data_IF_418634883954
#
_entry.id   IF_418634883954
#
_cell.length_a   1.000
_cell.length_b   1.000
_cell.length_c   1.000
_cell.angle_alpha   90.00
_cell.angle_beta   90.00
_cell.angle_gamma   90.00
#
_symmetry.space_group_name_H-M   'P 1'
#
loop_
_entity.id
_entity.type
_entity.pdbx_description
1 polymer ?
#
# COMPACT_ATOMS: atom_id res chain seq x y z
N UNK A 1 -8.01 21.28 20.12
CA UNK A 1 -7.40 20.87 18.90
C UNK A 1 -7.38 19.50 18.51
N UNK A 2 -7.72 19.35 17.60
CA UNK A 2 -7.24 17.90 17.25
C UNK A 2 -5.94 17.54 16.96
N UNK A 3 -5.82 15.78 17.92
CA UNK A 3 -4.50 15.56 18.06
C UNK A 3 -3.95 14.74 16.84
N UNK A 4 -2.78 13.72 16.80
CA UNK A 4 -2.57 13.14 15.91
C UNK A 4 -3.29 11.59 16.39
N UNK A 5 -2.70 11.35 17.59
CA UNK A 5 -3.58 10.35 18.50
C UNK A 5 -4.95 10.16 18.18
N UNK A 6 -6.08 12.12 18.45
CA UNK A 6 -7.25 11.53 18.55
C UNK A 6 -8.05 11.14 17.21
N UNK A 7 -7.24 12.09 16.06
CA UNK A 7 -7.23 11.47 14.49
C UNK A 7 -7.56 10.05 14.05
N UNK A 8 -6.38 9.34 14.84
CA UNK A 8 -5.91 8.16 14.94
C UNK A 8 -6.82 7.14 15.32
N UNK A 9 -7.33 7.21 16.56
CA UNK A 9 -8.36 6.89 17.43
C UNK A 9 -9.56 6.73 16.88
N UNK A 10 -9.62 7.75 15.86
CA UNK A 10 -10.83 7.76 15.08
C UNK A 10 -11.35 6.90 14.03
N UNK A 11 -10.38 7.00 13.39
CA UNK A 11 -9.60 6.11 12.24
C UNK A 11 -9.52 4.74 12.95
N UNK A 12 -9.10 4.23 13.93
CA UNK A 12 -8.94 2.67 14.31
C UNK A 12 -10.46 2.18 14.09
N UNK A 13 -11.69 2.79 14.62
CA UNK A 13 -13.31 2.61 14.68
C UNK A 13 -13.73 1.81 13.16
N UNK A 14 -12.95 2.38 12.16
CA UNK A 14 -13.37 1.41 11.06
C UNK A 14 -12.20 0.84 10.53
N UNK A 15 -13.24 -0.66 9.77
CA UNK A 15 -12.68 -1.46 9.23
C UNK A 15 -11.48 -1.14 8.90
N UNK A 16 -10.35 -2.44 8.81
CA UNK A 16 -8.85 -1.93 8.09
C UNK A 16 -9.38 -2.11 6.63
N UNK A 17 -8.42 -1.82 5.69
CA UNK A 17 -8.55 -1.88 4.04
C UNK A 17 -8.48 -2.94 3.64
N UNK A 18 -9.29 -3.62 3.00
CA UNK A 18 -9.32 -4.63 2.36
C UNK A 18 -9.82 -5.10 1.00
N UNK A 19 -10.90 -4.25 0.65
CA UNK A 19 -11.28 -4.01 -1.09
C UNK A 19 -11.71 -2.94 -0.93
N UNK A 20 -11.76 -3.25 -2.42
CA UNK A 20 -12.26 -1.27 -2.71
C UNK A 20 -13.28 -0.99 -2.19
N UNK A 21 -13.43 0.50 -2.21
CA UNK A 21 -14.50 1.20 -1.68
C UNK A 21 -15.03 2.03 -2.74
N UNK A 22 -16.26 2.45 -3.09
CA UNK A 22 -16.60 4.06 -4.17
C UNK A 22 -16.23 5.07 -3.74
N UNK A 23 -16.19 5.12 -1.79
CA UNK A 23 -15.75 6.45 -1.56
C UNK A 23 -15.10 6.03 0.14
N UNK A 24 -14.55 7.43 0.28
CA UNK A 24 -14.01 7.33 1.99
C UNK A 24 -14.82 6.79 3.00
N UNK A 25 -14.52 5.68 3.52
CA UNK A 25 -14.84 5.43 5.07
C UNK A 25 -15.98 7.12 5.73
N UNK A 26 -15.08 8.02 5.85
CA UNK A 26 -15.28 9.64 6.31
C UNK A 26 -14.81 10.79 5.08
N UNK A 27 -15.61 11.38 4.55
CA UNK A 27 -14.81 12.32 3.71
C UNK A 27 -14.77 13.45 4.32
N UNK A 28 -14.82 13.82 5.65
CA UNK A 28 -14.74 15.17 6.49
C UNK A 28 -13.06 14.57 6.90
N UNK A 29 -12.75 12.74 7.38
CA UNK A 29 -11.40 13.10 7.91
C UNK A 29 -10.44 12.90 7.06
N UNK A 30 -10.83 12.86 5.61
CA UNK A 30 -10.12 13.11 4.15
C UNK A 30 -8.98 14.46 4.05
N UNK A 31 -10.17 16.01 4.50
CA UNK A 31 -9.62 17.00 4.66
C UNK A 31 -8.70 17.72 5.81
N UNK A 32 -9.81 16.91 7.04
CA UNK A 32 -8.96 16.55 8.42
C UNK A 32 -7.31 16.05 8.74
N UNK A 33 -7.34 14.97 8.16
CA UNK A 33 -5.91 14.10 7.47
C UNK A 33 -4.51 15.15 7.29
N UNK A 34 -5.10 15.59 5.84
CA UNK A 34 -4.20 16.64 5.05
C UNK A 34 -4.05 17.87 6.22
N UNK A 35 -4.81 18.39 6.91
CA UNK A 35 -4.63 19.88 7.82
C UNK A 35 -3.58 19.42 8.56
N UNK A 36 -2.93 18.05 8.89
CA UNK A 36 -2.51 17.68 9.90
C UNK A 36 -0.86 18.06 9.43
N UNK A 37 -0.72 18.16 7.88
CA UNK A 37 0.76 18.42 6.98
C UNK A 37 1.57 17.39 7.41
N UNK A 38 1.59 15.55 8.15
CA UNK A 38 2.62 14.95 8.41
C UNK A 38 3.39 14.94 6.83
N UNK A 39 4.53 14.39 7.80
CA UNK A 39 5.23 12.93 6.85
C UNK A 39 4.26 12.53 5.50
N UNK A 40 4.90 12.84 4.07
CA UNK A 40 3.72 12.07 3.22
C UNK A 40 3.16 10.73 3.64
N UNK A 41 4.32 9.89 3.57
CA UNK A 41 4.16 8.53 3.89
C UNK A 41 3.33 8.38 4.96
N UNK A 42 3.14 8.78 6.20
CA UNK A 42 2.32 8.91 7.27
C UNK A 42 0.87 9.32 6.76
N UNK A 43 0.62 10.66 6.04
CA UNK A 43 -0.26 10.64 5.59
C UNK A 43 -1.17 9.89 4.75
N UNK A 44 -0.14 8.82 3.66
CA UNK A 44 -1.19 8.02 2.89
C UNK A 44 -1.35 6.98 3.47
N UNK A 45 -0.59 6.89 4.70
CA UNK A 45 -1.21 5.63 5.54
C UNK A 45 -2.46 5.84 6.22
N UNK A 46 -2.81 6.94 6.77
CA UNK A 46 -3.85 7.64 7.18
C UNK A 46 -5.06 7.60 5.97
N UNK A 47 -4.71 7.85 5.21
CA UNK A 47 -6.05 8.06 4.00
C UNK A 47 -6.10 7.04 3.00
N UNK A 48 -5.09 5.74 3.65
CA UNK A 48 -5.53 4.16 2.90
C UNK A 48 -6.45 3.77 4.21
N UNK A 49 -6.46 4.14 5.23
CA UNK A 49 -6.94 3.75 6.58
C UNK A 49 -8.50 4.23 6.41
N UNK A 50 -8.48 5.27 5.89
CA UNK A 50 -10.15 5.71 5.50
C UNK A 50 -10.53 5.78 4.03
N UNK A 51 -10.06 4.76 3.75
CA UNK A 51 -9.97 4.50 2.41
C UNK A 51 -10.36 5.67 0.89
N UNK A 52 -9.46 6.61 1.15
CA UNK A 52 -9.09 7.72 0.25
C UNK A 52 -8.49 7.49 -0.59
N UNK A 53 -8.83 6.67 -1.62
CA UNK A 53 -7.45 6.02 -2.18
C UNK A 53 -7.16 7.47 -3.61
N UNK A 54 -7.74 8.11 -4.07
CA UNK A 54 -6.97 9.43 -4.69
C UNK A 54 -6.42 9.98 -4.09
N UNK A 55 -6.66 10.58 -2.94
CA UNK A 55 -5.28 11.12 -1.72
C UNK A 55 -4.13 10.31 -1.63
N UNK A 56 -4.09 9.24 -1.47
CA UNK A 56 -3.28 8.18 -0.76
C UNK A 56 -2.80 8.22 -2.69
N UNK A 57 -3.13 7.80 -3.34
CA UNK A 57 -2.65 7.72 -5.02
C UNK A 57 -1.38 9.18 -5.48
N UNK A 58 -2.09 10.53 -4.91
CA UNK A 58 -1.16 11.42 -5.14
C UNK A 58 -0.19 12.05 -4.23
N UNK A 59 -0.32 11.50 -3.19
CA UNK A 59 1.14 10.73 -2.27
C UNK A 59 2.03 10.11 -2.73
N UNK A 60 2.24 8.77 -2.72
CA UNK A 60 2.50 7.37 -3.46
C UNK A 60 3.42 7.73 -4.42
N UNK A 61 2.84 8.31 -5.38
CA UNK A 61 3.39 8.72 -6.75
C UNK A 61 4.58 9.50 -6.64
N UNK A 62 4.95 10.07 -5.89
CA UNK A 62 6.41 11.05 -5.15
C UNK A 62 7.22 10.01 -4.75
N UNK A 63 6.68 9.01 -3.76
CA UNK A 63 7.98 7.54 -3.28
C UNK A 63 7.80 6.98 -3.68
N UNK A 64 8.14 6.44 -5.14
CA UNK A 64 7.83 5.40 -5.98
C UNK A 64 9.42 4.80 -6.10
N UNK A 65 10.41 5.06 -5.52
CA UNK A 65 11.69 4.85 -5.35
C UNK A 65 12.29 4.44 -4.51
N UNK A 66 13.27 3.68 -4.24
CA UNK A 66 14.65 4.03 -3.22
C UNK A 66 15.37 4.86 -3.28
N UNK A 67 15.62 5.68 -2.10
CA UNK A 67 15.09 4.55 -0.41
C UNK A 67 14.02 5.12 0.00
N UNK A 68 13.25 5.63 -0.82
CA UNK A 68 11.51 5.37 0.14
C UNK A 68 11.11 4.23 0.07
N UNK A 69 11.24 3.21 0.80
CA UNK A 69 10.55 1.69 0.85
C UNK A 69 9.64 1.91 1.56
N UNK A 70 8.73 3.07 2.43
CA UNK A 70 7.50 3.13 3.25
C UNK A 70 6.72 3.50 2.08
N UNK A 71 6.92 4.29 1.41
CA UNK A 71 5.92 4.46 0.20
C UNK A 71 5.90 3.98 -0.37
N UNK A 72 6.67 3.39 -1.38
CA UNK A 72 6.84 1.96 -2.24
C UNK A 72 5.76 1.00 -1.79
N UNK A 73 6.25 0.19 -0.70
CA UNK A 73 5.08 -0.31 0.22
C UNK A 73 3.57 -0.17 0.47
N UNK A 74 3.94 1.20 0.61
CA UNK A 74 1.91 2.35 0.86
C UNK A 74 1.11 2.07 -0.91
N UNK A 75 2.21 1.86 -1.55
CA UNK A 75 1.96 2.15 -3.13
C UNK A 75 1.34 0.69 -3.26
N UNK A 76 2.38 -0.47 -3.11
CA UNK A 76 1.72 -1.90 -2.78
C UNK A 76 0.35 -2.32 -2.15
N UNK A 77 0.40 -1.72 -1.14
CA UNK A 77 -1.00 -1.74 -0.38
C UNK A 77 -2.31 -1.09 -0.77
N UNK A 78 -1.91 -0.12 -1.29
CA UNK A 78 -2.89 0.82 -2.62
C UNK A 78 -3.24 -0.20 -3.97
N UNK A 79 -2.74 -0.90 -4.47
CA UNK A 79 -3.33 -1.57 -5.39
C UNK A 79 -3.64 -3.14 -5.09
N UNK A 80 -3.37 -3.51 -3.68
CA UNK A 80 -3.99 -4.53 -3.25
C UNK A 80 -5.14 -3.98 -2.58
N UNK A 81 -5.64 -2.85 -2.08
CA UNK A 81 -7.10 -2.54 -1.84
C UNK A 81 -7.79 -2.03 -3.53
N UNK A 82 -7.06 -1.83 -4.52
CA UNK A 82 -8.23 -1.47 -5.65
C UNK A 82 -8.16 -3.06 -6.40
N UNK A 83 -7.65 -3.93 -5.46
CA UNK A 83 -7.53 -5.27 -6.54
C UNK A 83 -6.71 -5.41 -7.52
N UNK A 84 -5.58 -4.55 -8.13
CA UNK A 84 -4.47 -5.03 -9.01
C UNK A 84 -3.56 -5.47 -8.24
N UNK A 85 -3.70 -7.06 -7.96
CA UNK A 85 -3.00 -7.70 -7.36
C UNK A 85 -1.17 -7.57 -7.92
N UNK A 86 -1.35 -8.19 -9.25
CA UNK A 86 -0.25 -8.14 -10.10
C UNK A 86 1.07 -6.61 -9.68
N UNK A 87 0.16 -5.96 -9.71
CA UNK A 87 0.72 -4.40 -9.32
C UNK A 87 1.29 -4.69 -8.13
N UNK A 88 0.82 -5.04 -7.39
CA UNK A 88 0.83 -5.33 -5.43
C UNK A 88 1.71 -5.73 -5.21
N UNK A 89 2.11 -7.13 -6.03
CA UNK A 89 2.88 -7.91 -5.75
C UNK A 89 4.59 -8.05 -6.15
N UNK A 90 4.32 -6.85 -7.48
CA UNK A 90 5.69 -6.35 -7.94
C UNK A 90 5.93 -5.27 -6.79
N UNK A 91 5.16 -3.86 -6.68
CA UNK A 91 5.73 -3.68 -5.30
C UNK A 91 6.52 -4.13 -3.97
N UNK A 92 5.73 -5.44 -3.54
CA UNK A 92 5.79 -6.14 -2.44
C UNK A 92 7.52 -6.82 -2.57
N UNK A 93 7.67 -7.44 -3.73
CA UNK A 93 8.64 -7.83 -4.41
C UNK A 93 9.89 -7.22 -3.89
N UNK A 94 9.78 -5.53 -4.63
CA UNK A 94 11.09 -4.38 -4.46
C UNK A 94 11.14 -4.16 -3.05
N UNK A 95 10.30 -4.61 -2.64
CA UNK A 95 10.64 -3.83 -0.84
C UNK A 95 11.09 -5.01 0.37
N UNK A 96 10.94 -6.16 0.00
CA UNK A 96 11.11 -7.46 0.34
C UNK A 96 12.56 -7.30 1.40
N UNK A 97 13.57 -6.53 0.90
CA UNK A 97 14.71 -6.28 1.78
C UNK A 97 14.76 -5.18 2.99
N UNK A 98 13.72 -4.99 2.68
CA UNK A 98 13.27 -3.33 3.75
C UNK A 98 13.28 -3.85 4.85
N UNK A 99 13.60 -3.18 5.90
CA UNK A 99 13.40 -3.29 7.67
C UNK A 99 11.87 -3.30 8.02
N UNK A 100 11.02 -2.63 6.90
CA UNK A 100 9.72 -2.53 7.51
C UNK A 100 9.04 -3.58 7.37
N UNK A 101 9.41 -4.28 6.03
CA UNK A 101 8.54 -5.47 5.21
C UNK A 101 8.93 -6.75 6.14
N UNK A 102 10.05 -6.54 6.21
CA UNK A 102 10.57 -7.60 7.13
C UNK A 102 10.12 -7.51 8.49
N UNK A 103 10.14 -6.73 9.24
CA UNK A 103 9.00 -6.44 10.47
C UNK A 103 7.94 -7.48 10.58
N UNK A 104 7.64 -6.85 9.19
CA UNK A 104 5.70 -7.42 9.37
C UNK A 104 5.41 -8.58 8.91
N UNK A 105 6.45 -9.16 8.07
CA UNK A 105 6.13 -10.22 7.17
C UNK A 105 7.33 -11.66 7.03
N UNK A 106 8.48 -11.09 8.32
CA UNK A 106 9.52 -11.94 7.98
C UNK A 106 10.67 -12.11 7.04
N UNK A 107 11.72 -12.87 7.15
CA UNK A 107 12.55 -12.81 6.18
C UNK A 107 12.54 -13.93 5.22
N UNK A 108 11.82 -14.64 5.18
CA UNK A 108 11.79 -16.14 4.67
C UNK A 108 10.83 -16.22 3.61
N UNK A 109 10.57 -16.95 2.55
CA UNK A 109 9.90 -17.24 1.34
C UNK A 109 10.42 -16.32 0.20
N UNK A 110 10.31 -16.59 -1.06
CA UNK A 110 10.43 -16.20 -2.43
C UNK A 110 9.10 -15.00 -3.04
N UNK A 111 9.66 -14.02 -3.27
CA UNK A 111 9.07 -12.89 -3.49
C UNK A 111 8.32 -13.15 -5.04
N UNK A 112 7.54 -12.51 -5.44
CA UNK A 112 6.56 -12.78 -6.98
C UNK A 112 7.38 -13.12 -7.94
N UNK A 113 8.86 -11.83 -8.19
CA UNK A 113 9.36 -11.76 -8.98
C UNK A 113 10.09 -13.20 -9.15
N UNK A 114 10.69 -13.46 -7.92
CA UNK A 114 11.86 -14.82 -8.07
C UNK A 114 11.15 -16.12 -8.04
N UNK A 115 10.13 -15.70 -7.64
CA UNK A 115 8.87 -17.26 -7.77
C UNK A 115 8.60 -16.72 -9.79
N UNK A 116 8.15 -15.93 -10.46
CA UNK A 116 7.95 -15.92 -11.80
C UNK A 116 9.23 -16.40 -12.71
N UNK A 117 10.44 -15.91 -12.23
CA UNK A 117 11.51 -16.58 -13.11
C UNK A 117 11.81 -17.69 -12.92
N UNK A 118 11.80 -18.22 -11.73
CA UNK A 118 11.91 -19.76 -11.40
C UNK A 118 10.73 -20.93 -12.22
N UNK A 119 9.21 -20.72 -11.73
CA UNK A 119 8.48 -21.96 -12.26
C UNK A 119 8.04 -20.78 -13.70
N UNK A 120 8.31 -19.58 -14.58
CA UNK A 120 7.58 -19.38 -15.83
C UNK A 120 6.13 -19.74 -15.41
N UNK A 121 5.54 -18.55 -14.56
CA UNK A 121 3.65 -18.62 -13.73
C UNK A 121 3.19 -20.07 -13.78
N UNK A 122 4.02 -21.42 -13.91
CA UNK A 122 3.86 -22.36 -13.36
C UNK A 122 4.05 -23.08 -12.40
N UNK A 123 3.25 -24.40 -11.87
CA UNK A 123 4.01 -24.42 -10.29
C UNK A 123 3.28 -23.76 -9.01
N UNK A 124 3.24 -24.60 -7.97
CA UNK A 124 2.75 -24.32 -6.59
C UNK A 124 3.07 -23.32 -6.47
N UNK A 125 2.71 -22.30 -5.63
CA UNK A 125 3.53 -20.91 -4.63
C UNK A 125 3.12 -21.15 -3.15
N UNK A 126 3.70 -22.11 -2.70
CA UNK A 126 3.34 -22.74 -1.29
C UNK A 126 4.83 -22.19 -0.61
N UNK A 127 5.81 -21.73 -1.29
CA UNK A 127 7.25 -21.13 -1.53
C UNK A 127 7.24 -19.65 -0.92
N UNK A 128 6.37 -19.01 -1.52
CA UNK A 128 6.06 -17.38 -1.65
C UNK A 128 6.14 -17.06 0.02
N UNK A 129 7.01 -15.58 0.03
CA UNK A 129 6.85 -15.34 1.20
C UNK A 129 5.38 -14.48 1.71
N UNK A 130 5.55 -14.42 2.91
CA UNK A 130 4.01 -14.34 3.84
C UNK A 130 3.22 -13.06 3.56
N UNK A 131 3.48 -12.08 2.75
CA UNK A 131 3.25 -10.70 2.46
C UNK A 131 2.44 -10.97 1.07
N UNK A 132 3.11 -12.15 0.15
CA UNK A 132 2.86 -12.58 -1.19
C UNK A 132 1.76 -13.83 -1.09
N UNK A 133 1.50 -14.48 -0.05
CA UNK A 133 0.76 -15.84 0.19
C UNK A 133 -0.46 -14.80 0.91
N UNK A 134 -0.27 -13.69 1.40
CA UNK A 134 -1.94 -12.72 2.06
C UNK A 134 -2.36 -12.28 0.60
N UNK A 135 -1.83 -11.34 -0.57
CA UNK A 135 -2.14 -11.04 -1.36
C UNK A 135 -2.85 -12.42 -2.28
N UNK A 136 -2.59 -13.79 -2.43
CA UNK A 136 -3.10 -14.56 -3.14
C UNK A 136 -4.41 -15.06 -2.39
N UNK A 137 -4.53 -14.77 -0.92
CA UNK A 137 -5.37 -15.17 -0.17
C UNK A 137 -6.51 -14.11 -0.46
N UNK A 138 -6.40 -12.92 -0.76
CA UNK A 138 -7.51 -11.33 -0.86
C UNK A 138 -7.94 -11.75 -1.99
N UNK A 139 -6.67 -12.45 -2.97
CA UNK A 139 -7.55 -12.15 -4.61
C UNK A 139 -7.81 -13.74 -4.77
N UNK A 140 -8.11 -14.89 -4.21
CA UNK A 140 -9.00 -16.03 -4.00
C UNK A 140 -10.43 -15.29 -3.44
N UNK A 141 -10.35 -14.99 -2.17
CA UNK A 141 -11.43 -14.28 -1.34
C UNK A 141 -12.12 -13.48 -2.23
N UNK A 142 -11.74 -12.59 -2.82
CA UNK A 142 -12.37 -11.67 -4.25
C UNK A 142 -13.27 -12.00 -5.59
N UNK A 143 -12.36 -13.23 -6.04
CA UNK A 143 -12.57 -14.24 -6.55
C UNK A 143 -14.01 -15.04 -6.70
N UNK A 144 -13.82 -15.71 -5.32
CA UNK A 144 -14.47 -16.90 -4.53
C UNK A 144 -16.07 -16.37 -4.17
N UNK A 145 -15.69 -15.21 -3.89
CA UNK A 145 -16.61 -14.50 -3.07
C UNK A 145 -17.05 -15.24 -1.59
N UNK A 146 -15.72 -15.56 -0.81
CA UNK A 146 -15.22 -16.39 0.32
C UNK A 146 -16.48 -15.91 1.21
N UNK A 147 -16.41 -16.87 2.42
CA UNK A 147 -17.57 -16.46 3.77
C UNK A 147 -16.98 -15.37 4.81
N UNK A 148 -18.16 -15.25 5.35
CA UNK A 148 -17.92 -13.59 6.50
C UNK A 148 -16.57 -13.85 7.48
N UNK A 149 -17.15 -15.70 8.31
CA UNK A 149 -15.53 -16.09 8.75
C UNK A 149 -14.67 -15.50 8.29
N UNK A 150 -14.06 -16.32 6.91
CA UNK A 150 -12.67 -15.76 5.99
C UNK A 150 -12.66 -14.12 5.90
N UNK A 151 -13.14 -13.24 5.44
CA UNK A 151 -13.10 -12.26 5.73
C UNK A 151 -12.91 -11.36 7.19
N UNK A 152 -13.67 -11.96 7.80
CA UNK A 152 -12.76 -11.41 9.01
C UNK A 152 -11.42 -11.41 9.77
N UNK A 153 -10.80 -12.63 9.32
CA UNK A 153 -9.76 -12.76 9.48
C UNK A 153 -8.45 -12.03 8.60
N UNK A 154 -9.42 -11.68 7.55
CA UNK A 154 -8.15 -11.09 6.09
C UNK A 154 -8.50 -9.46 6.65
N UNK A 155 -9.61 -8.77 7.24
CA UNK A 155 -9.66 -7.64 7.89
C UNK A 155 -8.65 -7.79 9.04
N UNK A 156 -8.46 -8.45 9.86
CA UNK A 156 -7.25 -8.61 10.75
C UNK A 156 -6.31 -8.72 10.29
N UNK A 157 -5.39 -9.04 9.55
CA UNK A 157 -4.53 -9.57 8.61
C UNK A 157 -4.00 -7.88 8.47
N UNK A 158 -5.00 -7.41 7.59
CA UNK A 158 -4.97 -6.11 6.96
C UNK A 158 -4.74 -5.15 8.01
N UNK A 159 -5.51 -5.35 8.88
CA UNK A 159 -5.27 -4.19 10.44
C UNK A 159 -3.85 -4.62 11.04
N UNK A 160 -3.33 -5.50 10.78
CA UNK A 160 -2.04 -5.79 11.29
C UNK A 160 -1.04 -5.14 10.27
N UNK A 161 -1.17 -5.21 9.07
CA UNK A 161 -0.39 -4.59 8.42
C UNK A 161 -0.17 -2.76 8.08
N UNK A 162 -1.74 -2.47 8.42
CA UNK A 162 -1.85 -1.03 8.20
C UNK A 162 -0.94 -0.32 9.37
N UNK A 163 -1.76 -1.04 10.48
CA UNK A 163 -1.02 -0.21 11.85
C UNK A 163 0.12 -0.36 12.21
N UNK A 164 1.11 -1.46 11.52
CA UNK A 164 2.24 -1.51 11.83
C UNK A 164 3.08 -0.84 11.36
N UNK A 165 2.85 -0.25 9.47
CA UNK A 165 3.56 0.49 9.10
C UNK A 165 2.71 1.95 9.74
N UNK A 166 1.84 2.52 10.31
CA UNK A 166 1.46 4.02 11.03
C UNK A 166 2.60 4.15 11.57
N UNK A 167 2.67 2.53 12.60
CA UNK A 167 3.78 2.54 13.63
C UNK A 167 4.83 2.70 13.46
N UNK A 168 5.55 2.08 12.59
CA UNK A 168 6.76 2.63 12.03
C UNK A 168 7.20 3.93 11.24
N UNK A 169 6.11 5.01 10.29
CA UNK A 169 6.38 5.93 10.26
C UNK A 169 6.55 6.59 11.54
N UNK A 170 5.25 6.57 12.11
CA UNK A 170 5.16 7.48 13.52
C UNK A 170 6.18 7.15 14.19
N UNK A 171 7.40 6.33 14.23
CA UNK A 171 8.18 6.43 15.07
C UNK A 171 9.75 6.67 14.62
N UNK A 172 10.03 6.87 12.67
CA UNK A 172 10.79 7.40 11.90
C UNK A 172 10.61 8.67 11.42
N UNK A 173 9.33 9.37 11.85
CA UNK A 173 9.02 10.47 10.70
C UNK A 173 8.51 11.21 11.96
N UNK A 174 8.10 10.85 13.25
CA UNK A 174 7.24 11.34 14.12
C UNK A 174 5.94 11.86 13.44
N UNK A 175 5.25 12.90 14.38
CA UNK A 175 3.73 12.98 14.34
C UNK A 175 3.43 14.37 14.50
N UNK A 176 4.82 15.40 13.88
CA UNK A 176 4.74 16.39 14.09
C UNK A 176 4.57 17.14 12.39
N UNK A 177 3.80 18.24 12.67
CA UNK A 177 3.62 19.09 11.55
C UNK A 177 4.84 19.61 10.99
N UNK A 178 5.33 18.55 9.54
CA UNK A 178 6.25 19.21 8.34
C UNK A 178 5.56 19.88 7.56
N UNK A 179 6.10 21.17 7.41
CA UNK A 179 6.23 22.70 6.58
C UNK A 179 6.75 22.71 5.29
N UNK A 180 7.48 21.76 5.40
CA UNK A 180 8.35 21.50 4.09
C UNK A 180 8.67 19.57 3.75
N UNK A 181 7.88 19.27 2.87
CA UNK A 181 7.96 17.67 2.60
C UNK A 181 8.69 17.33 0.97
N UNK A 182 9.20 18.41 0.87
CA UNK A 182 10.09 17.90 -0.15
C UNK A 182 11.24 17.01 0.03
N UNK A 183 12.00 16.96 1.31
CA UNK A 183 13.01 15.84 1.46
C UNK A 183 12.43 14.43 1.36
N UNK A 184 11.09 14.29 1.37
CA UNK A 184 10.46 12.97 0.99
C UNK A 184 10.08 12.45 -0.21
N UNK A 185 10.37 12.91 -0.78
CA UNK A 185 9.94 13.09 -2.16
C UNK A 185 10.91 12.48 -3.09
N UNK A 186 11.29 11.07 -3.52
CA UNK A 186 12.36 10.47 -3.99
C UNK A 186 11.83 10.55 -6.06
N UNK A 187 12.59 11.39 -6.28
CA UNK A 187 12.27 11.16 -7.95
C UNK A 187 12.66 9.87 -8.49
N UNK A 188 11.59 9.52 -9.48
CA UNK A 188 11.01 8.11 -10.01
C UNK A 188 12.60 7.78 -10.59
N UNK A 189 13.01 6.84 -10.37
CA UNK A 189 14.52 5.91 -11.17
C UNK A 189 14.03 6.56 -12.69
N UNK A 190 14.69 6.46 -13.70
CA UNK A 190 14.77 6.24 -14.78
C UNK A 190 13.91 5.09 -15.87
N UNK A 191 14.05 4.01 -15.01
CA UNK A 191 12.77 3.07 -15.33
C UNK A 191 11.43 3.21 -15.19
N UNK A 192 10.87 3.78 -13.73
CA UNK A 192 9.71 3.82 -13.24
C UNK A 192 9.42 5.17 -14.62
N UNK A 193 9.94 6.39 -14.62
CA UNK A 193 9.83 7.45 -15.73
C UNK A 193 9.51 6.99 -16.56
N UNK A 194 10.14 5.75 -17.50
CA UNK A 194 9.76 4.76 -18.95
C UNK A 194 8.81 4.44 -18.60
N UNK A 195 8.77 3.05 -18.07
CA UNK A 195 7.54 2.68 -18.00
C UNK A 195 6.58 3.69 -17.51
N UNK A 196 6.66 4.73 -17.03
CA UNK A 196 5.04 5.53 -16.83
C UNK A 196 4.94 6.50 -18.12
N UNK A 197 6.12 6.43 -18.87
CA UNK A 197 5.68 7.32 -20.28
C UNK A 197 4.98 6.15 -21.20
N UNK A 198 5.41 5.03 -21.17
CA UNK A 198 5.25 3.50 -22.04
C UNK A 198 3.56 3.44 -21.44
N UNK A 199 3.22 3.66 -20.42
CA UNK A 199 1.65 3.54 -20.06
C UNK A 199 0.78 4.92 -20.51
N UNK A 200 1.46 5.66 -20.73
CA UNK A 200 1.03 7.26 -20.95
C UNK A 200 1.13 7.06 -22.77
N UNK A 201 2.00 6.84 -23.12
CA UNK A 201 2.12 7.23 -24.71
C UNK A 201 2.75 5.75 -25.17
N UNK A 202 2.08 4.30 -24.96
CA UNK A 202 2.25 3.52 -25.21
C UNK A 202 0.73 2.84 -26.42
N UNK A 203 0.92 2.77 -27.86
CA UNK A 203 0.21 2.59 -28.47
C UNK A 203 -0.67 0.64 -27.91
N UNK A 204 -0.88 0.38 -26.45
CA UNK A 204 -1.27 -0.90 -26.20
C UNK A 204 -2.80 -0.26 -25.17
N UNK A 205 -2.95 0.79 -25.13
CA UNK A 205 -4.33 1.60 -24.77
C UNK A 205 -5.44 2.33 -24.22
N UNK A 206 -4.74 3.19 -25.87
CA UNK A 206 -5.92 4.57 -26.41
C UNK A 206 -7.56 4.05 -26.62
N UNK A 207 -8.21 3.70 -25.90
CA UNK A 207 -9.64 3.95 -26.44
C UNK A 207 -9.36 5.30 -27.57
N UNK A 208 -9.35 5.02 -29.00
CA UNK A 208 -10.42 5.58 -29.54
C UNK A 208 -11.55 6.55 -29.29
N UNK A 209 -11.27 7.76 -29.32
CA UNK A 209 -12.95 8.58 -29.86
C UNK A 209 -13.01 8.53 -30.68
#
# INVERSE_FOLDING_TARGET
>A
MTTFKSLHAQLLKVPAPLLPSVSPHDPNLTSEIASFQLHPTLETALHLLNLDLPSAHFLVRHMQSAPAFEGMYLHGILHRIEGDYDNARAWYSDIKESEIYTKLWGKGGQTWKEWQEEHKNGGGRESLDNGQKFLDTIQKFKETQGREGEKASLVEQSRGEIDGIIEWCASKFGTARMMDASSAWVRPSEEIRKMGKDQVSGDSGRRKF
#
